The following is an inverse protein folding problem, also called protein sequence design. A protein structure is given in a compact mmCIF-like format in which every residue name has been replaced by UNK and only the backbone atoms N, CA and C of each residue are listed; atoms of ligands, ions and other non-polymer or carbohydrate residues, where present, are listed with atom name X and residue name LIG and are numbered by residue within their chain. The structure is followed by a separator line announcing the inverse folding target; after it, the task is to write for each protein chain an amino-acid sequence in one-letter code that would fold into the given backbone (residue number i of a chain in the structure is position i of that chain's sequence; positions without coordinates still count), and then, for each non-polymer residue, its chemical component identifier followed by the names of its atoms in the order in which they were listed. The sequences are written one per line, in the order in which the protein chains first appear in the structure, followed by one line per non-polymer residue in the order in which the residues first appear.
data_IF_868968674695
#
_entry.id   IF_868968674695
#
_cell.length_a   1.000
_cell.length_b   1.000
_cell.length_c   1.000
_cell.angle_alpha   90.00
_cell.angle_beta   90.00
_cell.angle_gamma   90.00
#
_symmetry.space_group_name_H-M   'P 1'
#
loop_
_entity.id
_entity.type
_entity.pdbx_description
1 polymer ?
#
# COMPACT_ATOMS: atom_id res chain seq x y z
N UNK A 1 14.68 26.78 3.01
CA UNK A 1 13.68 25.18 2.40
C UNK A 1 14.90 24.22 2.26
N UNK A 2 14.86 23.11 2.99
CA UNK A 2 15.20 21.93 3.23
C UNK A 2 15.15 21.18 1.73
N UNK A 3 16.21 21.24 0.88
CA UNK A 3 16.11 20.23 -0.77
C UNK A 3 15.61 18.65 0.02
N UNK A 4 14.97 18.50 -0.81
CA UNK A 4 14.43 17.03 -0.67
C UNK A 4 16.15 15.93 -1.11
N UNK A 5 16.00 14.96 -0.16
CA UNK A 5 16.99 14.07 -0.29
C UNK A 5 16.94 13.00 -1.26
N UNK A 6 15.59 13.00 -2.26
CA UNK A 6 15.70 11.94 -3.41
C UNK A 6 14.37 12.98 -4.44
N UNK A 7 15.11 13.04 -5.47
CA UNK A 7 13.71 13.67 -6.42
C UNK A 7 12.92 12.41 -6.94
N UNK A 8 11.53 12.59 -6.58
CA UNK A 8 10.20 11.76 -6.48
C UNK A 8 10.33 11.55 -8.24
N UNK A 9 10.24 10.72 -9.01
CA UNK A 9 9.40 9.98 -10.04
C UNK A 9 8.54 9.42 -9.79
N UNK A 10 7.11 10.07 -10.92
CA UNK A 10 5.89 9.14 -10.82
C UNK A 10 5.76 8.57 -12.21
N UNK A 11 5.48 7.01 -12.11
CA UNK A 11 4.74 6.39 -13.03
C UNK A 11 4.20 7.78 -13.84
N UNK A 12 4.39 7.05 -15.61
CA UNK A 12 3.84 8.11 -16.84
C UNK A 12 2.03 7.91 -16.33
N UNK A 13 1.30 8.84 -16.47
CA UNK A 13 0.12 8.62 -16.89
C UNK A 13 -0.13 7.94 -18.03
N UNK A 14 -0.91 6.58 -18.01
CA UNK A 14 -1.93 6.31 -19.08
C UNK A 14 -3.35 7.09 -19.45
N UNK A 15 -3.61 6.89 -20.32
CA UNK A 15 -4.84 7.28 -20.99
C UNK A 15 -6.22 6.64 -20.21
N UNK A 16 -7.26 7.10 -19.98
CA UNK A 16 -8.23 6.41 -19.35
C UNK A 16 -9.09 5.10 -20.01
N UNK A 17 -9.13 5.80 -21.23
CA UNK A 17 -9.32 4.53 -22.42
C UNK A 17 -8.31 3.34 -23.29
N UNK A 18 -7.25 3.68 -22.54
CA UNK A 18 -6.25 2.91 -23.17
C UNK A 18 -5.94 1.60 -22.35
N UNK A 19 -6.56 0.58 -22.88
CA UNK A 19 -7.20 -0.65 -22.23
C UNK A 19 -5.98 -1.22 -22.30
N UNK A 20 -4.88 -1.27 -23.43
CA UNK A 20 -3.84 -1.88 -23.68
C UNK A 20 -2.68 -1.29 -22.86
N UNK A 21 -2.70 -0.18 -22.69
CA UNK A 21 -1.31 0.03 -21.79
C UNK A 21 -1.63 0.01 -20.36
N UNK A 22 -3.00 -0.39 -19.58
CA UNK A 22 -3.56 -0.91 -18.20
C UNK A 22 -3.71 -1.76 -18.18
N UNK A 23 -3.34 -2.76 -19.39
CA UNK A 23 -2.83 -4.27 -19.32
C UNK A 23 -1.52 -4.67 -19.04
N UNK A 24 -1.01 -3.82 -19.94
CA UNK A 24 0.43 -3.87 -20.04
C UNK A 24 1.40 -3.25 -18.67
N UNK A 25 0.70 -2.40 -18.10
CA UNK A 25 0.52 -1.69 -16.65
C UNK A 25 0.47 -2.77 -15.73
N UNK A 26 -0.29 -4.13 -15.52
CA UNK A 26 -0.50 -4.58 -14.85
C UNK A 26 0.24 -6.00 -14.95
N UNK A 27 0.68 -6.06 -16.28
CA UNK A 27 1.32 -7.87 -16.33
C UNK A 27 3.03 -7.10 -15.83
N UNK A 28 3.06 -6.14 -15.82
CA UNK A 28 4.67 -5.62 -15.69
C UNK A 28 4.72 -5.34 -13.89
N UNK A 29 3.50 -5.36 -13.32
CA UNK A 29 3.26 -5.10 -12.02
C UNK A 29 2.75 -5.76 -10.91
N UNK A 30 3.00 -7.34 -11.47
CA UNK A 30 2.41 -8.26 -10.66
C UNK A 30 2.03 -8.12 -9.31
N UNK A 31 1.08 -8.17 -8.84
CA UNK A 31 0.86 -8.30 -7.37
C UNK A 31 0.53 -9.62 -6.91
N UNK A 32 0.57 -10.02 -5.49
CA UNK A 32 0.45 -11.05 -5.59
C UNK A 32 -0.94 -11.38 -4.93
N UNK A 33 -1.82 -12.26 -4.92
CA UNK A 33 -3.29 -12.85 -4.53
C UNK A 33 -2.84 -12.71 -2.75
N UNK A 34 -1.73 -13.27 -2.13
CA UNK A 34 -1.87 -13.40 -0.59
C UNK A 34 -1.17 -12.08 -0.32
N UNK A 35 -0.87 -11.27 -0.87
CA UNK A 35 -0.81 -9.94 -0.86
C UNK A 35 -2.34 -9.06 -0.66
N UNK A 36 -2.95 -8.84 -1.71
CA UNK A 36 -4.27 -8.83 -2.13
C UNK A 36 -5.36 -9.11 -0.61
N UNK A 37 -4.77 -10.53 -0.13
CA UNK A 37 -6.02 -11.17 0.91
C UNK A 37 -5.47 -10.31 1.89
N UNK A 38 -4.08 -10.28 2.29
CA UNK A 38 -3.48 -9.36 3.34
C UNK A 38 -4.26 -7.99 3.65
N UNK A 39 -4.30 -7.13 2.52
CA UNK A 39 -4.74 -5.91 2.31
C UNK A 39 -6.05 -5.65 2.71
N UNK A 40 -6.90 -6.80 2.19
CA UNK A 40 -8.22 -6.86 2.47
C UNK A 40 -8.60 -7.07 4.19
N UNK A 41 -8.03 -8.21 4.43
CA UNK A 41 -8.07 -7.88 5.82
C UNK A 41 -7.42 -7.29 6.69
N UNK A 42 -6.23 -6.49 6.26
CA UNK A 42 -5.77 -5.00 6.91
C UNK A 42 -7.08 -4.28 6.97
N UNK A 43 -7.53 -4.00 5.69
CA UNK A 43 -8.60 -2.88 5.41
C UNK A 43 -10.26 -3.01 6.21
N UNK A 44 -10.41 -4.66 5.92
CA UNK A 44 -12.13 -5.01 7.07
C UNK A 44 -11.16 -4.74 8.94
N UNK A 45 -10.33 -5.27 9.48
CA UNK A 45 -9.71 -4.80 10.52
C UNK A 45 -9.80 -3.17 10.97
N UNK A 46 -8.73 -2.62 10.25
CA UNK A 46 -8.33 -0.86 10.98
C UNK A 46 -9.99 -0.56 10.32
N UNK A 47 -10.73 -0.99 9.54
CA UNK A 47 -12.34 -0.06 9.11
C UNK A 47 -12.90 -0.16 10.46
N UNK A 48 -13.23 -1.21 11.03
CA UNK A 48 -13.75 -1.91 12.05
C UNK A 48 -13.31 -1.33 13.44
N UNK A 49 -12.32 -0.90 13.56
CA UNK A 49 -11.76 -0.10 14.70
C UNK A 49 -11.65 1.32 14.84
N UNK A 50 -11.30 1.75 13.25
CA UNK A 50 -11.39 3.43 13.54
C UNK A 50 -12.54 3.83 12.84
N UNK A 51 -13.81 3.20 12.85
CA UNK A 51 -15.18 3.54 11.87
C UNK A 51 -16.31 2.81 13.57
N UNK A 52 -15.36 1.96 14.12
CA UNK A 52 -16.46 1.59 15.61
C UNK A 52 -17.36 2.61 16.17
N UNK A 53 -17.23 3.73 16.39
CA UNK A 53 -17.56 4.96 17.21
C UNK A 53 -17.43 6.20 16.58
N UNK A 54 -18.41 6.23 14.99
CA UNK A 54 -18.63 7.05 14.12
C UNK A 54 -20.09 7.01 14.69
N UNK A 55 -20.79 8.66 14.90
CA UNK A 55 -22.18 8.74 14.46
C UNK A 55 -22.22 8.90 13.38
N UNK A 56 -21.68 9.98 12.71
CA UNK A 56 -21.73 10.02 11.58
C UNK A 56 -21.25 9.74 10.28
N UNK A 57 -21.22 10.33 9.08
CA UNK A 57 -20.26 9.95 7.99
C UNK A 57 -19.28 9.98 8.21
N UNK A 58 -18.38 9.10 8.06
CA UNK A 58 -17.00 9.32 7.86
C UNK A 58 -16.40 8.69 7.21
N UNK A 59 -15.02 8.85 6.48
CA UNK A 59 -14.64 8.13 5.27
C UNK A 59 -12.89 8.00 5.92
N UNK A 60 -12.81 6.68 5.25
CA UNK A 60 -11.23 5.59 6.05
C UNK A 60 -10.14 5.54 4.57
N UNK A 61 -9.45 5.72 4.16
CA UNK A 61 -8.55 4.95 2.89
C UNK A 61 -7.70 4.19 3.80
N UNK A 62 -8.21 2.73 3.85
CA UNK A 62 -7.21 1.80 4.82
C UNK A 62 -5.66 1.65 3.71
N UNK A 63 -6.07 1.86 2.31
CA UNK A 63 -5.12 1.69 1.62
C UNK A 63 -4.02 3.18 2.15
N UNK A 64 -4.65 4.04 2.24
CA UNK A 64 -3.74 5.05 2.88
C UNK A 64 -2.60 4.49 3.63
N UNK A 65 -3.54 4.30 5.26
CA UNK A 65 -2.74 4.21 5.82
C UNK A 65 -1.93 2.69 5.69
N UNK A 66 -2.23 1.49 4.91
CA UNK A 66 -1.72 0.65 4.71
C UNK A 66 0.31 1.11 4.06
N UNK A 67 0.24 1.91 3.01
CA UNK A 67 1.14 2.59 2.55
C UNK A 67 1.63 3.37 3.59
N UNK A 68 1.37 4.33 4.63
CA UNK A 68 2.40 4.77 5.71
C UNK A 68 2.55 4.12 6.38
N UNK A 69 2.13 3.05 6.94
CA UNK A 69 2.89 2.07 7.86
C UNK A 69 3.58 1.00 7.38
N UNK A 70 3.45 0.69 5.56
CA UNK A 70 4.75 -0.15 5.00
C UNK A 70 5.85 0.55 5.29
N UNK A 71 6.04 1.71 5.01
CA UNK A 71 6.74 3.07 4.59
C UNK A 71 7.34 2.75 6.41
N UNK A 72 7.10 3.17 7.37
CA UNK A 72 7.44 2.88 8.54
C UNK A 72 7.87 1.87 9.44
N UNK A 73 7.31 0.55 8.91
CA UNK A 73 7.62 -0.80 8.74
C UNK A 73 9.36 -0.79 8.32
N UNK A 74 9.00 -0.27 6.87
CA UNK A 74 10.66 -0.38 6.33
C UNK A 74 11.63 0.30 7.35
N UNK A 75 11.41 1.13 7.73
CA UNK A 75 12.36 2.13 8.00
C UNK A 75 12.70 1.74 9.85
N UNK A 76 11.43 0.68 10.63
CA UNK A 76 11.63 0.04 11.69
C UNK A 76 13.04 -0.78 11.64
N UNK A 77 13.16 -1.45 12.96
CA UNK A 77 14.04 -2.58 13.41
C UNK A 77 13.84 -3.01 14.60
N UNK A 78 13.83 -4.71 14.59
CA UNK A 78 13.64 -5.50 15.61
C UNK A 78 12.33 -5.64 16.07
N UNK A 79 11.57 -5.90 17.25
CA UNK A 79 9.87 -6.34 17.10
C UNK A 79 9.42 -4.98 17.13
N UNK A 80 9.31 -3.69 17.22
CA UNK A 80 8.74 -2.80 16.32
C UNK A 80 8.51 -2.89 14.65
N UNK A 81 9.32 -3.20 14.26
CA UNK A 81 9.12 -3.81 12.94
C UNK A 81 8.77 -4.83 12.30
N UNK A 82 8.46 -5.89 13.39
CA UNK A 82 7.66 -7.67 13.50
C UNK A 82 6.27 -7.08 13.77
N UNK A 83 5.96 -6.35 14.31
CA UNK A 83 4.54 -5.82 15.15
C UNK A 83 3.76 -5.26 13.83
N UNK A 84 4.55 -4.39 12.99
CA UNK A 84 4.17 -3.86 11.70
C UNK A 84 3.76 -4.50 10.66
N UNK A 85 4.98 -5.49 10.17
CA UNK A 85 4.93 -6.40 8.92
C UNK A 85 3.77 -7.43 10.00
N UNK A 86 3.45 -7.69 10.98
CA UNK A 86 2.44 -8.59 11.34
C UNK A 86 0.56 -8.07 11.14
N UNK A 87 0.41 -6.83 11.35
CA UNK A 87 -0.34 -6.23 11.03
C UNK A 87 -0.61 -5.82 9.72
N UNK A 88 0.35 -5.71 8.92
CA UNK A 88 0.41 -5.44 7.21
C UNK A 88 0.13 -7.19 6.93
N UNK A 89 0.35 -7.90 7.66
CA UNK A 89 0.28 -9.33 6.75
C UNK A 89 1.23 -9.68 6.31
N UNK A 90 2.48 -9.20 6.38
CA UNK A 90 3.88 -9.38 5.98
C UNK A 90 4.64 -10.25 6.45
N UNK A 91 5.64 -10.96 5.98
CA UNK A 91 6.69 -11.76 6.67
C UNK A 91 8.23 -10.98 6.71
N UNK A 92 7.93 -10.48 5.33
CA UNK A 92 9.42 -10.13 4.76
C UNK A 92 9.20 -8.60 4.42
N UNK A 93 10.04 -7.55 4.51
CA UNK A 93 9.77 -6.34 4.60
C UNK A 93 10.20 -5.76 3.15
N UNK A 94 10.88 -6.53 2.40
CA UNK A 94 11.59 -6.39 1.02
C UNK A 94 10.41 -7.23 -0.12
N UNK A 95 9.96 -7.83 0.36
CA UNK A 95 8.89 -8.86 -0.58
C UNK A 95 7.68 -7.41 -0.53
N UNK A 96 6.99 -6.94 0.78
CA UNK A 96 6.38 -6.19 1.18
C UNK A 96 6.25 -4.69 0.47
N UNK A 97 7.98 -4.07 0.46
CA UNK A 97 8.44 -2.77 -1.04
C UNK A 97 8.23 -3.30 -2.37
N UNK A 98 8.11 -4.55 -2.39
CA UNK A 98 7.79 -5.10 -4.12
C UNK A 98 6.48 -5.06 -4.52
N UNK A 99 5.72 -5.62 -3.39
CA UNK A 99 4.29 -5.54 -3.43
C UNK A 99 3.19 -4.52 -3.44
N UNK A 100 3.43 -3.28 -2.52
CA UNK A 100 3.57 -2.03 -2.48
C UNK A 100 4.05 -1.10 -3.73
N UNK A 101 4.83 -1.23 -4.31
CA UNK A 101 5.46 -0.92 -5.54
C UNK A 101 4.19 -1.12 -6.60
N UNK A 102 4.20 -2.31 -6.64
CA UNK A 102 3.63 -3.14 -7.94
C UNK A 102 2.32 -2.46 -8.37
N UNK A 103 1.76 -2.51 -6.82
CA UNK A 103 0.51 -2.07 -6.65
C UNK A 103 -0.02 -0.65 -7.00
N UNK A 104 0.80 0.59 -6.31
CA UNK A 104 0.91 1.94 -6.32
C UNK A 104 1.10 2.14 -8.28
N UNK A 105 2.16 1.42 -8.88
CA UNK A 105 2.20 1.52 -10.66
C UNK A 105 0.85 1.03 -11.30
N UNK A 106 -0.12 0.01 -10.80
CA UNK A 106 -1.52 -0.54 -11.52
C UNK A 106 -2.56 0.65 -10.68
N UNK A 107 -2.28 1.35 -9.68
CA UNK A 107 -3.42 2.31 -9.60
C UNK A 107 -2.67 3.90 -9.79
N UNK A 108 -1.87 4.21 -10.17
CA UNK A 108 -1.16 5.41 -10.45
C UNK A 108 -0.59 5.51 -11.27
#
# INVERSE_FOLDING_TARGET
MIDPILTVSYPEAIGSDDLEADRMVRDQNPVEESFLKALDHFSYSTSSAVLKNSEENANYSPLSLYYALAIAGAGAGGETQSQILDLLGASDSGELSVQCGNLYRQLY
#
